data_IF_655294772157
#
_entry.id   IF_655294772157
#
_cell.length_a   1.000
_cell.length_b   1.000
_cell.length_c   1.000
_cell.angle_alpha   90.00
_cell.angle_beta   90.00
_cell.angle_gamma   90.00
#
_symmetry.space_group_name_H-M   'P 1'
#
loop_
_entity.id
_entity.type
_entity.pdbx_description
1 polymer ?
#
# COMPACT_ATOMS: atom_id res chain seq x y z
N UNK A 1 -25.06 0.31 -0.24
CA UNK A 1 -24.98 1.78 -0.72
C UNK A 1 -25.24 2.59 0.54
N UNK A 2 -25.37 2.39 1.73
CA UNK A 2 -25.35 3.30 3.15
C UNK A 2 -24.10 3.09 3.26
N UNK A 3 -23.11 2.44 3.12
CA UNK A 3 -21.80 1.99 3.57
C UNK A 3 -20.61 2.87 2.71
N UNK A 4 -21.10 2.45 1.36
CA UNK A 4 -20.24 3.69 0.62
C UNK A 4 -20.55 5.09 0.45
N UNK A 5 -21.77 5.32 1.09
CA UNK A 5 -21.99 6.72 1.28
C UNK A 5 -21.22 7.67 2.56
N UNK A 6 -21.29 6.24 3.24
CA UNK A 6 -20.92 6.90 5.08
C UNK A 6 -19.10 6.92 4.56
N UNK A 7 -18.45 5.93 3.61
CA UNK A 7 -17.18 6.13 3.07
C UNK A 7 -16.39 7.41 2.52
N UNK A 8 -17.17 8.14 1.48
CA UNK A 8 -17.57 9.11 0.77
C UNK A 8 -17.34 10.06 1.74
N UNK A 9 -18.26 10.09 2.25
CA UNK A 9 -18.95 11.39 3.72
C UNK A 9 -17.48 11.86 4.49
N UNK A 10 -16.61 10.66 4.53
CA UNK A 10 -15.60 10.41 5.39
C UNK A 10 -14.46 11.32 5.01
N UNK A 11 -14.53 10.84 3.45
CA UNK A 11 -12.94 11.23 2.67
C UNK A 11 -13.55 12.98 2.62
N UNK A 12 -14.68 13.18 2.17
CA UNK A 12 -14.42 14.56 2.20
C UNK A 12 -14.78 15.78 3.30
N UNK A 13 -14.87 15.10 4.59
CA UNK A 13 -14.67 15.59 6.04
C UNK A 13 -13.15 15.73 5.81
N UNK A 14 -12.19 14.69 5.55
CA UNK A 14 -11.28 14.87 5.74
C UNK A 14 -10.45 15.47 4.63
N UNK A 15 -11.06 15.76 3.49
CA UNK A 15 -10.63 16.68 2.47
C UNK A 15 -10.85 18.02 3.23
N UNK A 16 -11.73 18.34 4.04
CA UNK A 16 -11.79 20.01 4.29
C UNK A 16 -11.49 19.79 5.62
N UNK A 17 -10.56 19.26 6.51
CA UNK A 17 -9.35 19.42 7.35
C UNK A 17 -8.06 19.41 6.78
N UNK A 18 -7.95 18.88 5.45
CA UNK A 18 -6.61 19.10 4.96
C UNK A 18 -5.70 18.34 5.61
N UNK A 19 -6.38 16.81 5.80
CA UNK A 19 -5.74 15.93 5.75
C UNK A 19 -4.64 15.12 5.00
N UNK A 20 -3.50 14.65 5.01
CA UNK A 20 -2.87 13.86 3.98
C UNK A 20 -3.97 12.64 3.25
N UNK A 21 -3.97 12.39 1.95
CA UNK A 21 -4.33 11.23 1.87
C UNK A 21 -5.97 11.19 2.10
N UNK A 22 -6.84 11.88 1.70
CA UNK A 22 -8.02 11.72 2.54
C UNK A 22 -8.87 10.56 1.83
N UNK A 23 -8.76 10.46 1.03
CA UNK A 23 -8.85 9.24 0.08
C UNK A 23 -8.97 7.68 0.84
N UNK A 24 -7.74 7.99 1.25
CA UNK A 24 -7.13 6.30 2.30
C UNK A 24 -7.75 6.58 3.62
N UNK A 25 -7.74 7.73 4.34
CA UNK A 25 -8.39 7.91 6.03
C UNK A 25 -9.37 7.83 6.12
N UNK A 26 -10.05 8.67 5.20
CA UNK A 26 -12.02 8.62 5.37
C UNK A 26 -12.65 7.09 5.42
N UNK A 27 -12.05 6.16 4.17
CA UNK A 27 -12.97 5.28 4.37
C UNK A 27 -12.56 4.22 5.39
N UNK A 28 -11.22 4.14 5.85
CA UNK A 28 -9.98 3.49 6.92
C UNK A 28 -11.01 4.47 7.80
N UNK A 29 -11.30 5.15 8.58
CA UNK A 29 -11.90 5.66 9.45
C UNK A 29 -13.63 5.24 9.38
N UNK A 30 -14.29 5.26 8.78
CA UNK A 30 -15.33 4.97 8.39
C UNK A 30 -15.59 3.18 8.46
N UNK A 31 -15.18 2.49 8.15
CA UNK A 31 -14.55 1.12 8.47
C UNK A 31 -14.81 0.75 9.98
N UNK A 32 -13.47 1.80 10.62
CA UNK A 32 -13.71 1.59 11.86
C UNK A 32 -14.44 1.77 13.00
N UNK A 33 -15.36 3.23 12.35
CA UNK A 33 -16.31 3.19 13.19
C UNK A 33 -17.41 2.42 13.03
N UNK A 34 -17.93 1.98 11.85
CA UNK A 34 -18.37 1.18 11.31
C UNK A 34 -18.60 -0.60 12.59
N UNK A 35 -17.12 -0.93 12.79
CA UNK A 35 -16.74 -1.55 12.98
C UNK A 35 -17.26 -1.83 14.87
N UNK A 36 -16.87 -0.60 15.27
CA UNK A 36 -17.36 -0.68 16.95
C UNK A 36 -18.45 -0.59 17.00
N UNK A 37 -19.42 0.08 16.03
CA UNK A 37 -21.05 -0.45 16.16
C UNK A 37 -21.30 -0.72 15.95
N UNK A 38 -20.42 -2.38 15.97
CA UNK A 38 -21.01 -3.68 15.89
C UNK A 38 -21.29 -4.48 14.26
N UNK A 39 -21.70 -3.34 13.37
CA UNK A 39 -22.16 -3.82 12.29
C UNK A 39 -21.46 -4.48 11.29
N UNK A 40 -21.64 -5.74 11.11
CA UNK A 40 -21.09 -6.67 10.17
C UNK A 40 -20.76 -5.77 8.64
N UNK A 41 -19.89 -5.92 8.37
CA UNK A 41 -19.11 -5.51 7.03
C UNK A 41 -19.00 -7.02 6.32
N UNK A 42 -20.01 -7.15 5.77
CA UNK A 42 -19.90 -7.88 4.27
C UNK A 42 -19.55 -7.54 2.99
N UNK A 43 -17.94 -7.80 2.27
CA UNK A 43 -17.36 -7.63 1.52
C UNK A 43 -17.81 -8.21 0.42
N UNK A 44 -18.41 -8.17 -1.13
CA UNK A 44 -18.53 -9.13 -2.18
C UNK A 44 -17.03 -9.96 -2.65
N UNK A 45 -16.74 -10.86 -2.39
CA UNK A 45 -15.36 -11.89 -2.74
C UNK A 45 -15.47 -10.89 -4.28
N UNK A 46 -16.30 -11.23 -5.02
CA UNK A 46 -15.92 -10.98 -6.72
C UNK A 46 -15.67 -9.70 -6.45
N UNK A 47 -16.03 -8.64 -6.17
CA UNK A 47 -15.63 -6.90 -6.27
C UNK A 47 -14.49 -6.99 -5.74
N UNK A 48 -13.80 -7.35 -4.60
CA UNK A 48 -12.23 -7.81 -4.06
C UNK A 48 -11.49 -8.31 -5.04
N UNK A 49 -11.77 -9.09 -5.61
CA UNK A 49 -11.22 -10.04 -6.70
C UNK A 49 -11.03 -9.25 -7.45
N UNK A 50 -12.01 -8.29 -8.11
CA UNK A 50 -11.75 -7.36 -9.68
C UNK A 50 -10.98 -6.29 -9.17
N UNK A 51 -11.38 -5.55 -8.07
CA UNK A 51 -10.47 -4.69 -7.62
C UNK A 51 -8.86 -5.09 -8.03
N UNK A 52 -8.65 -6.37 -7.07
CA UNK A 52 -7.20 -7.07 -7.24
C UNK A 52 -6.85 -6.81 -7.89
N UNK A 53 -7.55 -7.58 -8.66
CA UNK A 53 -6.95 -7.80 -10.53
C UNK A 53 -6.81 -6.32 -11.27
N UNK A 54 -7.70 -5.07 -10.92
CA UNK A 54 -7.30 -4.30 -11.39
C UNK A 54 -6.03 -3.15 -11.23
N UNK A 55 -5.71 -3.34 -10.03
CA UNK A 55 -4.69 -2.81 -9.17
C UNK A 55 -3.02 -3.68 -9.83
N UNK A 56 -3.47 -4.94 -9.93
CA UNK A 56 -2.16 -5.79 -10.54
C UNK A 56 -1.80 -5.48 -11.96
N UNK A 57 -2.96 -5.18 -12.76
CA UNK A 57 -3.15 -4.67 -14.42
C UNK A 57 -2.14 -2.89 -14.31
N UNK A 58 -2.61 -2.49 -13.42
CA UNK A 58 -2.36 -0.93 -13.24
C UNK A 58 -0.11 -1.16 -13.04
N UNK A 59 0.05 -1.90 -11.48
CA UNK A 59 0.89 -2.43 -11.20
C UNK A 59 1.94 -2.79 -12.22
N UNK A 60 1.25 -3.50 -13.37
CA UNK A 60 1.82 -4.61 -14.22
C UNK A 60 2.52 -3.18 -15.64
N UNK A 61 1.19 -2.48 -16.00
CA UNK A 61 1.55 -1.65 -16.83
C UNK A 61 2.50 -0.90 -16.67
N UNK A 62 3.08 -0.20 -15.28
CA UNK A 62 4.13 0.55 -14.94
C UNK A 62 5.64 -0.19 -15.31
N UNK A 63 5.31 -1.26 -15.96
CA UNK A 63 6.89 -1.56 -15.93
C UNK A 63 7.26 -1.32 -17.36
N UNK A 64 8.34 -0.66 -17.57
CA UNK A 64 8.37 -0.32 -18.98
C UNK A 64 9.72 -0.38 -19.31
N UNK A 65 10.15 -1.29 -20.67
CA UNK A 65 12.02 -1.35 -21.00
C UNK A 65 12.86 -0.83 -20.17
N UNK A 66 12.51 0.41 -20.10
CA UNK A 66 13.22 1.23 -19.41
C UNK A 66 13.88 0.31 -18.03
N UNK A 67 13.01 -0.29 -17.08
CA UNK A 67 13.26 -1.29 -15.94
C UNK A 67 14.27 -1.65 -15.94
N UNK A 68 13.92 -2.79 -17.36
CA UNK A 68 15.32 -3.74 -17.15
C UNK A 68 16.75 -3.25 -17.70
N UNK A 69 17.07 -1.68 -18.00
CA UNK A 69 18.27 -1.48 -17.84
C UNK A 69 19.11 -0.37 -16.46
N UNK A 70 17.83 -0.14 -15.61
CA UNK A 70 17.62 0.02 -14.20
C UNK A 70 18.06 -0.99 -13.50
N UNK A 71 17.81 -2.06 -14.27
CA UNK A 71 17.81 -3.46 -13.04
C UNK A 71 19.54 -3.62 -12.27
N UNK A 72 20.46 -3.47 -13.12
CA UNK A 72 21.80 -3.32 -12.16
C UNK A 72 21.91 -2.36 -11.25
N UNK A 73 21.30 -1.85 -11.52
CA UNK A 73 21.65 -0.91 -10.29
C UNK A 73 20.43 -0.62 -9.06
N UNK A 74 19.22 -1.27 -9.43
CA UNK A 74 18.13 -2.08 -8.40
C UNK A 74 18.29 -3.10 -7.67
N UNK A 75 19.81 -3.88 -8.06
CA UNK A 75 19.26 -5.29 -7.98
C UNK A 75 19.84 -4.69 -6.41
N UNK A 76 21.06 -3.74 -6.23
CA UNK A 76 21.42 -3.86 -4.71
C UNK A 76 20.44 -3.34 -3.81
N UNK A 77 19.49 -2.52 -4.05
CA UNK A 77 18.39 -2.20 -3.31
C UNK A 77 17.77 -3.10 -3.09
N UNK A 78 17.40 -3.90 -3.91
CA UNK A 78 16.25 -5.08 -3.92
C UNK A 78 16.71 -6.49 -2.54
N UNK A 79 18.27 -6.33 -2.58
CA UNK A 79 19.24 -7.51 -1.94
C UNK A 79 19.10 -6.97 -0.18
N UNK A 80 19.05 -5.71 -0.08
CA UNK A 80 18.82 -4.83 0.79
C UNK A 80 17.60 -4.84 1.82
N UNK A 81 16.44 -4.96 0.37
CA UNK A 81 15.23 -4.73 1.18
C UNK A 81 14.82 -6.27 1.69
N UNK A 82 15.73 -7.34 0.68
CA UNK A 82 15.37 -8.75 1.04
C UNK A 82 15.97 -9.08 2.55
N UNK A 83 16.80 -8.95 2.98
CA UNK A 83 17.66 -8.61 3.97
C UNK A 83 17.14 -7.67 5.09
N UNK A 84 16.75 -7.08 4.84
CA UNK A 84 15.81 -5.98 5.88
C UNK A 84 14.25 -6.64 6.52
N UNK A 85 13.61 -6.87 5.29
CA UNK A 85 11.97 -8.02 5.70
C UNK A 85 12.12 -9.25 6.09
N UNK A 86 13.92 -10.02 6.12
CA UNK A 86 14.55 -10.85 6.49
C UNK A 86 14.71 -11.12 8.39
N UNK A 87 14.83 -9.60 8.31
CA UNK A 87 15.38 -9.02 9.73
C UNK A 87 14.26 -8.87 10.39
N UNK A 88 13.61 -8.24 10.03
CA UNK A 88 11.82 -7.81 10.42
C UNK A 88 11.42 -8.76 11.34
N UNK A 89 11.08 -10.10 10.09
CA UNK A 89 10.92 -11.35 10.47
C UNK A 89 11.37 -12.14 11.81
N UNK A 90 12.32 -12.17 11.75
CA UNK A 90 13.09 -12.87 13.01
C UNK A 90 12.96 -12.14 14.01
N UNK A 91 13.02 -10.82 14.36
CA UNK A 91 12.92 -9.42 15.40
C UNK A 91 11.23 -9.70 15.57
N UNK A 92 10.18 -9.32 14.76
CA UNK A 92 8.64 -9.94 14.30
C UNK A 92 8.39 -11.11 15.47
N UNK A 93 9.24 -12.50 15.34
CA UNK A 93 8.75 -13.49 15.97
C UNK A 93 9.50 -13.68 17.12
N UNK A 94 10.33 -13.35 17.04
CA UNK A 94 11.30 -13.45 19.02
C UNK A 94 10.12 -12.61 19.66
N UNK A 95 9.66 -10.91 19.25
CA UNK A 95 8.90 -9.95 19.91
C UNK A 95 7.71 -10.91 20.27
N UNK A 96 7.18 -11.53 19.78
CA UNK A 96 5.48 -12.36 19.30
C UNK A 96 5.54 -13.40 20.34
N UNK A 97 6.35 -14.11 20.45
CA UNK A 97 6.74 -15.46 21.03
C UNK A 97 6.90 -14.73 22.68
N UNK A 98 8.23 -13.89 22.68
CA UNK A 98 9.00 -13.74 24.13
C UNK A 98 8.08 -13.00 24.86
N UNK A 99 7.52 -11.65 24.42
CA UNK A 99 7.24 -10.46 25.02
C UNK A 99 5.50 -10.90 24.56
N UNK A 100 4.59 -11.43 23.42
CA UNK A 100 3.75 -11.88 23.30
C UNK A 100 3.04 -12.88 24.21
N UNK A 101 3.57 -13.77 24.47
CA UNK A 101 3.03 -15.18 24.41
C UNK A 101 2.66 -16.25 24.02
N UNK A 102 2.50 -15.74 22.67
CA UNK A 102 1.82 -16.44 21.26
C UNK A 102 2.78 -17.93 20.66
N UNK A 103 2.08 -19.02 20.82
CA UNK A 103 2.65 -19.76 20.02
C UNK A 103 3.38 -19.60 18.54
N UNK A 104 4.71 -20.63 18.82
CA UNK A 104 5.36 -20.13 17.34
C UNK A 104 4.64 -19.99 16.19
N UNK A 105 3.44 -21.18 15.57
CA UNK A 105 3.42 -20.88 14.38
C UNK A 105 2.27 -19.12 14.89
N UNK A 106 1.55 -18.64 15.26
CA UNK A 106 1.32 -17.42 15.31
C UNK A 106 2.02 -16.74 15.26
N UNK A 107 3.15 -16.91 16.02
CA UNK A 107 4.46 -15.88 16.31
C UNK A 107 4.80 -15.42 14.61
N UNK A 108 5.29 -16.19 13.94
CA UNK A 108 5.98 -16.41 12.55
C UNK A 108 4.13 -15.59 11.85
N UNK A 109 3.31 -16.47 11.93
CA UNK A 109 2.50 -15.84 11.02
C UNK A 109 2.11 -14.22 11.05
N UNK A 110 2.03 -13.96 12.22
CA UNK A 110 2.35 -12.59 12.85
C UNK A 110 3.15 -11.60 12.50
N UNK A 111 4.33 -12.03 11.90
CA UNK A 111 5.68 -11.19 11.86
C UNK A 111 5.76 -11.31 10.68
N UNK A 112 5.37 -11.91 9.77
CA UNK A 112 5.89 -12.18 8.58
C UNK A 112 4.94 -11.08 7.38
N UNK A 113 5.61 -11.02 6.45
CA UNK A 113 5.58 -9.53 5.70
C UNK A 113 4.73 -10.06 4.72
N UNK A 114 3.36 -9.84 4.74
CA UNK A 114 2.77 -11.02 3.41
C UNK A 114 0.74 -9.79 3.45
N UNK A 115 0.40 -10.33 2.75
CA UNK A 115 -1.10 -9.99 2.68
C UNK A 115 -2.10 -10.72 3.71
N UNK A 116 -2.92 -9.72 4.31
CA UNK A 116 -3.54 -10.75 5.65
C UNK A 116 -4.44 -11.53 4.92
N UNK A 117 -5.09 -11.24 4.05
CA UNK A 117 -5.73 -12.92 3.38
C UNK A 117 -4.82 -13.82 3.40
N UNK A 118 -3.68 -14.46 2.71
CA UNK A 118 -3.28 -15.49 2.77
C UNK A 118 -2.27 -15.75 4.00
N UNK A 119 -1.75 -14.64 4.82
CA UNK A 119 -1.12 -14.94 6.07
C UNK A 119 -2.49 -15.54 7.04
N UNK A 120 -3.90 -15.53 7.03
CA UNK A 120 -4.73 -16.22 7.55
C UNK A 120 -4.85 -17.45 7.63
N UNK A 121 -5.45 -17.39 5.88
CA UNK A 121 -5.16 -19.18 5.45
C UNK A 121 -4.27 -19.75 5.76
N UNK A 122 -3.29 -19.38 5.59
CA UNK A 122 -1.74 -20.35 6.06
C UNK A 122 -1.75 -20.70 6.97
N UNK A 123 -2.01 -19.65 8.15
CA UNK A 123 -1.89 -19.43 9.42
C UNK A 123 -3.02 -20.52 10.02
N UNK A 124 -4.23 -20.45 9.46
CA UNK A 124 -5.12 -21.26 10.17
C UNK A 124 -4.73 -23.00 9.11
N UNK A 125 -4.28 -23.23 8.25
CA UNK A 125 -3.61 -24.68 8.14
C UNK A 125 -2.24 -24.85 9.14
N UNK A 126 -1.82 -24.09 8.89
CA UNK A 126 -0.65 -24.14 10.72
C UNK A 126 -1.18 -24.29 12.09
N UNK A 127 -2.49 -24.13 12.57
CA UNK A 127 -3.40 -24.34 14.01
C UNK A 127 -2.62 -22.66 14.58
N UNK A 128 -2.51 -21.43 13.57
CA UNK A 128 -1.80 -20.51 14.22
C UNK A 128 -3.18 -19.67 14.93
N UNK A 129 -3.48 -19.11 16.12
CA UNK A 129 -4.55 -18.23 16.69
C UNK A 129 -4.88 -17.16 15.75
N UNK A 130 -6.02 -17.56 15.16
CA UNK A 130 -6.24 -16.54 13.69
C UNK A 130 -6.59 -14.82 14.03
N UNK A 131 -7.40 -14.98 15.30
CA UNK A 131 -7.68 -13.97 16.38
C UNK A 131 -6.51 -13.10 16.40
N UNK A 132 -5.53 -13.38 17.20
CA UNK A 132 -4.14 -12.33 17.18
C UNK A 132 -3.46 -12.67 15.96
N UNK A 133 -3.39 -13.07 15.04
CA UNK A 133 -3.10 -12.70 13.75
C UNK A 133 -3.59 -11.72 12.54
N UNK A 134 -5.35 -11.74 13.00
CA UNK A 134 -5.75 -10.88 12.33
C UNK A 134 -5.19 -9.06 12.96
N UNK A 135 -5.65 -9.60 14.28
CA UNK A 135 -5.08 -8.28 14.89
C UNK A 135 -3.55 -7.92 14.86
N UNK A 136 -2.92 -8.17 14.93
CA UNK A 136 -1.23 -8.42 14.99
C UNK A 136 -1.71 -7.39 13.36
N UNK A 137 -1.87 -8.09 12.40
CA UNK A 137 -1.86 -7.46 11.08
C UNK A 137 -2.33 -6.23 10.88
N UNK A 138 -3.68 -6.14 11.32
CA UNK A 138 -4.26 -4.78 10.83
C UNK A 138 -4.06 -3.89 12.02
N UNK A 139 -3.54 -4.14 12.88
CA UNK A 139 -2.65 -2.87 14.10
C UNK A 139 -1.26 -2.49 13.40
N UNK A 140 -0.31 -3.32 12.54
CA UNK A 140 0.36 -3.05 12.07
C UNK A 140 -0.07 -2.26 10.49
N UNK A 141 -0.75 -2.60 9.62
CA UNK A 141 -1.66 -1.67 8.76
C UNK A 141 -1.74 -0.10 8.96
N UNK A 142 -2.78 -0.12 10.25
CA UNK A 142 -3.33 0.81 10.75
C UNK A 142 -1.82 1.89 11.76
N UNK A 143 -1.21 1.28 12.14
CA UNK A 143 -0.22 2.09 12.36
C UNK A 143 1.15 2.61 11.32
N UNK A 144 1.06 2.28 10.76
CA UNK A 144 1.69 2.43 9.47
C UNK A 144 1.26 3.30 8.40
N UNK A 145 -0.20 3.04 7.83
CA UNK A 145 -0.91 4.41 7.57
C UNK A 145 -1.22 5.58 8.16
N UNK A 146 -1.23 5.48 9.38
CA UNK A 146 -1.56 6.53 10.21
C UNK A 146 0.04 7.39 10.51
N UNK A 147 1.11 6.71 10.73
CA UNK A 147 2.54 7.47 11.38
C UNK A 147 3.12 7.80 10.11
N UNK A 148 3.47 6.65 9.01
CA UNK A 148 4.13 7.30 8.01
C UNK A 148 3.89 9.03 6.96
N UNK A 149 2.24 8.95 6.79
CA UNK A 149 1.73 10.13 6.11
C UNK A 149 2.93 11.51 7.08
N UNK A 150 2.02 11.50 8.64
CA UNK A 150 2.28 12.33 9.27
C UNK A 150 4.20 12.66 9.39
N UNK A 151 5.05 10.81 9.43
CA UNK A 151 6.63 11.25 9.90
C UNK A 151 6.74 12.25 8.34
N UNK A 152 6.06 11.71 7.06
CA UNK A 152 6.95 12.36 5.75
C UNK A 152 6.67 14.09 5.92
N UNK A 153 5.13 14.48 6.12
CA UNK A 153 4.38 15.76 6.19
C UNK A 153 5.68 16.85 7.37
N UNK A 154 5.29 16.16 8.29
CA UNK A 154 6.52 17.01 9.85
C UNK A 154 8.04 16.52 9.78
N UNK A 155 8.35 15.59 9.32
CA UNK A 155 9.75 15.07 9.55
C UNK A 155 10.33 15.23 8.04
N UNK A 156 9.85 15.23 7.25
CA UNK A 156 10.57 15.80 5.55
C UNK A 156 10.15 16.60 4.50
N UNK A 157 9.26 17.47 5.36
CA UNK A 157 8.53 18.17 4.84
C UNK A 157 7.97 17.61 3.32
N UNK A 158 7.57 16.66 2.84
CA UNK A 158 7.20 16.40 1.66
C UNK A 158 5.77 16.54 1.29
N UNK A 159 5.48 16.91 0.54
CA UNK A 159 4.32 17.48 -0.18
C UNK A 159 3.26 16.33 -0.67
N UNK A 160 2.43 15.53 0.05
CA UNK A 160 1.63 14.44 -0.06
C UNK A 160 0.37 15.03 -0.88
N UNK A 161 0.52 16.31 -0.99
CA UNK A 161 -1.23 16.78 -2.18
C UNK A 161 -0.90 16.16 -3.43
N UNK A 162 0.21 16.43 -3.77
CA UNK A 162 0.20 15.87 -5.42
C UNK A 162 0.31 14.14 -5.43
N UNK A 163 -0.54 13.88 -6.92
CA UNK A 163 -0.49 12.75 -6.69
C UNK A 163 1.08 11.58 -7.19
N UNK A 164 1.52 10.74 -7.19
CA UNK A 164 2.40 10.06 -7.05
C UNK A 164 2.99 10.14 -8.83
N UNK A 165 3.60 11.06 -8.96
CA UNK A 165 4.26 10.82 -10.56
C UNK A 165 3.60 11.80 -11.21
N UNK A 166 3.26 12.93 -11.09
CA UNK A 166 2.94 14.40 -11.33
C UNK A 166 4.20 15.08 -11.39
N UNK A 167 5.43 14.73 -10.43
CA UNK A 167 6.28 15.48 -10.55
C UNK A 167 7.52 15.14 -11.49
N UNK A 168 7.38 13.88 -12.30
CA UNK A 168 7.66 13.55 -13.45
C UNK A 168 7.75 14.36 -14.55
N UNK A 169 6.17 14.49 -14.97
CA UNK A 169 5.76 14.57 -16.37
C UNK A 169 5.98 16.41 -16.16
N UNK A 170 5.91 16.94 -15.41
CA UNK A 170 6.43 18.74 -14.93
C UNK A 170 7.72 19.00 -15.18
N UNK A 171 8.85 17.76 -14.97
CA UNK A 171 9.91 18.49 -15.07
C UNK A 171 10.43 18.10 -16.85
N UNK A 172 10.43 19.35 -17.04
CA UNK A 172 11.41 19.85 -18.69
C UNK A 172 10.16 19.14 -19.50
N UNK A 173 9.41 20.67 -20.25
CA UNK A 173 9.11 20.44 -21.86
C UNK A 173 10.10 19.88 -22.46
N UNK A 174 10.01 18.75 -22.93
CA UNK A 174 10.89 18.21 -24.03
C UNK A 174 11.33 18.88 -25.12
N UNK A 175 12.81 19.17 -25.22
CA UNK A 175 13.33 20.55 -26.17
C UNK A 175 13.03 20.33 -27.43
N UNK A 176 12.33 21.58 -27.82
CA UNK A 176 11.76 21.60 -28.87
C UNK A 176 12.18 21.14 -30.15
N UNK A 177 12.93 20.89 -30.41
CA UNK A 177 14.33 19.98 -31.43
C UNK A 177 13.73 19.17 -31.75
N UNK A 178 12.73 18.19 -31.33
CA UNK A 178 12.51 16.97 -31.40
C UNK A 178 11.07 17.21 -32.71
N UNK A 179 10.77 18.30 -32.29
CA UNK A 179 9.09 18.64 -32.73
C UNK A 179 9.58 18.85 -34.64
N UNK A 180 10.73 19.50 -34.70
CA UNK A 180 10.94 20.13 -35.97
C UNK A 180 11.68 18.81 -37.03
N UNK A 181 11.81 17.67 -36.12
CA UNK A 181 12.25 16.67 -37.02
C UNK A 181 11.58 15.98 -37.81
N UNK A 182 10.28 16.41 -36.81
CA UNK A 182 9.23 15.01 -37.28
C UNK A 182 8.37 15.81 -38.65
N UNK A 183 8.84 17.47 -38.48
CA UNK A 183 8.16 18.00 -39.41
C UNK A 183 8.84 18.12 -40.45
N UNK A 184 9.83 18.12 -41.17
CA UNK A 184 10.42 17.96 -42.17
C UNK A 184 10.23 16.26 -43.25
N UNK A 185 10.02 15.24 -42.47
CA UNK A 185 10.00 14.20 -42.94
C UNK A 185 8.46 13.86 -43.58
N UNK A 186 7.33 14.88 -43.22
CA UNK A 186 6.17 14.92 -43.93
C UNK A 186 6.07 15.76 -45.21
N UNK A 187 6.97 16.65 -45.53
CA UNK A 187 7.20 17.27 -46.26
C UNK A 187 7.96 16.76 -47.84
N UNK A 188 8.27 15.38 -47.94
CA UNK A 188 9.13 14.88 -49.23
C UNK A 188 8.51 13.80 -49.49
N UNK A 189 7.20 13.32 -49.40
CA UNK A 189 6.56 12.37 -50.26
C UNK A 189 5.40 12.99 -50.80
#
# INVERSE_FOLDING_TARGET
IIKHSVCISFAIVFISLGIPLPWLFGPLFACLLIAILGIKIETNKSVNDTMRTLLGVAAGASITPIFFTLLPNIITTLCLVFFLTFTIGIVGVFYFKRIGGYDFNTAYYASMPGGLPEMIVLGEEAGANIRALSLAHATRVLVIVTVLPIVFRYGWQIDLSSPPGQSAVNSEPLPVSYTHLRAHETRTN
#
